data_IF_901675249233
#
_entry.id   IF_901675249233
#
_cell.length_a   1.000
_cell.length_b   1.000
_cell.length_c   1.000
_cell.angle_alpha   90.00
_cell.angle_beta   90.00
_cell.angle_gamma   90.00
#
_symmetry.space_group_name_H-M   'P 1'
#
loop_
_entity.id
_entity.type
_entity.pdbx_description
1 polymer ?
#
# COMPACT_ATOMS: atom_id res chain seq x y z
N UNK A 1 -31.48 -15.30 -3.75
CA UNK A 1 -30.07 -15.15 -3.66
C UNK A 1 -29.63 -13.85 -4.22
N UNK A 2 -28.88 -13.19 -3.59
CA UNK A 2 -28.04 -12.17 -4.01
C UNK A 2 -26.89 -13.07 -4.34
N UNK A 3 -26.81 -13.04 -5.96
CA UNK A 3 -25.90 -13.63 -6.55
C UNK A 3 -24.80 -12.36 -6.43
N UNK A 4 -23.24 -13.52 -5.75
CA UNK A 4 -22.23 -12.76 -5.50
C UNK A 4 -21.22 -11.98 -6.47
N UNK A 5 -21.81 -10.67 -6.57
CA UNK A 5 -21.47 -10.07 -7.34
C UNK A 5 -20.13 -9.45 -7.35
N UNK A 6 -19.13 -10.27 -8.15
CA UNK A 6 -18.06 -10.19 -8.08
C UNK A 6 -17.37 -8.91 -8.33
N UNK A 7 -16.40 -8.14 -7.51
CA UNK A 7 -15.85 -6.54 -7.93
C UNK A 7 -14.48 -7.04 -8.50
N UNK A 8 -14.54 -6.41 -9.89
CA UNK A 8 -13.38 -5.96 -10.28
C UNK A 8 -12.73 -5.21 -10.30
N UNK A 9 -11.34 -5.46 -9.94
CA UNK A 9 -10.35 -4.05 -9.39
C UNK A 9 -9.19 -4.30 -10.87
N UNK A 10 -9.42 -3.10 -11.10
CA UNK A 10 -7.96 -2.86 -12.40
C UNK A 10 -7.10 -1.59 -11.87
N UNK A 11 -6.01 -2.22 -11.43
CA UNK A 11 -5.16 -1.06 -11.64
C UNK A 11 -3.86 -1.66 -12.54
N UNK A 12 -3.54 -0.03 -13.25
CA UNK A 12 -3.10 -0.32 -14.46
C UNK A 12 -1.72 1.07 -13.95
N UNK A 13 -0.19 0.63 -13.77
CA UNK A 13 1.01 1.02 -13.47
C UNK A 13 1.95 0.39 -14.24
N UNK A 14 2.65 0.90 -14.91
CA UNK A 14 3.88 0.59 -15.93
C UNK A 14 4.92 1.38 -16.06
N UNK A 15 5.74 0.52 -14.81
CA UNK A 15 7.26 1.20 -14.65
C UNK A 15 8.30 0.51 -15.43
N UNK A 16 9.62 1.32 -15.76
CA UNK A 16 10.76 1.03 -16.58
C UNK A 16 11.30 -0.35 -15.20
N UNK A 17 11.83 -1.53 -16.58
CA UNK A 17 12.25 -2.62 -15.96
C UNK A 17 12.73 -2.70 -14.71
N UNK A 18 13.91 -1.91 -14.36
CA UNK A 18 15.34 -1.79 -13.89
C UNK A 18 14.55 -0.36 -12.78
N UNK A 19 13.30 -0.07 -12.62
CA UNK A 19 13.21 0.90 -11.32
C UNK A 19 12.66 -0.11 -10.14
N UNK A 20 12.87 0.78 -9.05
CA UNK A 20 12.16 0.22 -7.83
C UNK A 20 11.20 -0.87 -8.01
N UNK A 21 10.08 0.07 -8.81
CA UNK A 21 9.08 -0.73 -9.18
C UNK A 21 8.86 -1.78 -9.76
N UNK A 22 9.84 -1.84 -11.08
CA UNK A 22 9.80 -2.68 -12.46
C UNK A 22 10.72 -3.46 -11.12
N UNK A 23 11.24 -3.69 -10.47
CA UNK A 23 11.94 -5.25 -9.73
C UNK A 23 10.78 -5.56 -8.96
N UNK A 24 10.12 -4.75 -7.99
CA UNK A 24 9.43 -5.13 -6.69
C UNK A 24 8.02 -5.85 -7.75
N UNK A 25 7.48 -5.53 -9.15
CA UNK A 25 6.40 -6.10 -9.49
C UNK A 25 6.84 -7.49 -10.36
N UNK A 26 7.84 -7.40 -10.89
CA UNK A 26 8.19 -9.04 -11.23
C UNK A 26 8.61 -9.70 -10.64
N UNK A 27 9.10 -9.72 -8.78
CA UNK A 27 8.79 -10.53 -8.25
C UNK A 27 7.88 -10.94 -7.77
N UNK A 28 6.78 -9.89 -7.46
CA UNK A 28 5.35 -10.25 -7.50
C UNK A 28 4.30 -11.15 -8.52
N UNK A 29 4.80 -11.23 -9.30
CA UNK A 29 4.47 -11.86 -11.02
C UNK A 29 5.35 -13.22 -10.84
N UNK A 30 6.07 -13.63 -10.32
CA UNK A 30 6.80 -14.32 -10.08
C UNK A 30 5.59 -15.73 -9.66
N UNK A 31 5.36 -16.73 -10.41
CA UNK A 31 4.75 -17.81 -10.47
C UNK A 31 4.96 -19.29 -9.04
N UNK A 32 6.63 -19.30 -9.08
CA UNK A 32 6.80 -20.27 -8.33
C UNK A 32 7.42 -20.12 -7.05
N UNK A 33 6.64 -18.81 -6.25
CA UNK A 33 6.94 -18.78 -4.70
C UNK A 33 5.52 -19.55 -3.95
N UNK A 34 6.04 -19.61 -2.92
CA UNK A 34 5.42 -20.12 -1.53
C UNK A 34 4.33 -19.16 -1.48
N UNK A 35 4.10 -18.27 -1.49
CA UNK A 35 2.95 -17.30 -1.72
C UNK A 35 2.46 -16.85 -2.65
N UNK A 36 1.04 -16.96 -3.11
CA UNK A 36 0.35 -16.47 -4.40
C UNK A 36 1.04 -14.71 -4.52
N UNK A 37 0.36 -14.01 -6.05
CA UNK A 37 0.36 -12.97 -6.13
C UNK A 37 -0.78 -11.97 -4.97
N UNK A 38 -1.85 -12.71 -4.98
CA UNK A 38 -2.69 -12.17 -3.76
C UNK A 38 -2.17 -11.71 -2.71
N UNK A 39 -1.46 -12.55 -1.93
CA UNK A 39 -0.91 -12.86 -0.33
C UNK A 39 0.65 -11.31 -0.70
N UNK A 40 1.53 -11.67 -1.86
CA UNK A 40 2.16 -10.60 -1.92
C UNK A 40 1.22 -8.85 -2.18
N UNK A 41 0.32 -8.84 -2.97
CA UNK A 41 0.06 -7.56 -3.00
C UNK A 41 -1.19 -7.34 -1.80
N UNK A 42 -1.79 -8.21 -2.05
CA UNK A 42 -3.43 -7.77 -1.37
C UNK A 42 -3.69 -7.35 0.15
N UNK A 43 -2.81 -8.52 0.71
CA UNK A 43 -2.72 -8.44 1.93
C UNK A 43 -1.47 -7.41 2.71
N UNK A 44 -0.49 -6.85 2.09
CA UNK A 44 -0.18 -5.99 2.76
C UNK A 44 -1.04 -4.59 2.51
N UNK A 45 -1.34 -4.51 1.71
CA UNK A 45 -2.61 -3.24 1.06
C UNK A 45 -3.75 -3.61 2.36
N UNK A 46 -4.31 -4.59 2.32
CA UNK A 46 -5.42 -4.67 2.99
C UNK A 46 -4.82 -4.50 4.89
N UNK A 47 -3.33 -4.81 5.10
CA UNK A 47 -3.21 -4.69 6.45
C UNK A 47 -3.31 -3.41 7.34
N UNK A 48 -2.94 -2.59 5.79
CA UNK A 48 -2.42 -0.99 6.37
C UNK A 48 -3.90 -0.31 6.02
N UNK A 49 -4.78 -0.19 4.70
CA UNK A 49 -5.90 0.41 4.34
C UNK A 49 -7.51 0.13 4.68
N UNK A 50 -7.51 -1.19 5.30
CA UNK A 50 -8.71 -2.20 5.56
C UNK A 50 -9.45 -1.22 6.67
N UNK A 51 -9.01 -0.96 7.76
CA UNK A 51 -9.61 -0.15 8.99
C UNK A 51 -10.24 1.25 8.37
N UNK A 52 -9.23 1.77 7.33
CA UNK A 52 -10.31 3.16 6.90
C UNK A 52 -11.49 2.96 5.73
N UNK A 53 -10.94 1.77 4.95
CA UNK A 53 -12.54 1.84 4.03
C UNK A 53 -13.60 1.43 4.86
N UNK A 54 -13.18 0.22 5.36
CA UNK A 54 -14.31 0.38 6.65
C UNK A 54 -15.20 1.08 7.49
N UNK A 55 -14.36 2.35 7.85
CA UNK A 55 -14.71 3.39 8.19
C UNK A 55 -15.14 4.76 7.27
N UNK A 56 -15.02 4.54 6.27
CA UNK A 56 -15.27 5.51 4.83
C UNK A 56 -16.52 4.73 3.77
N UNK A 57 -16.86 3.38 3.73
CA UNK A 57 -17.77 2.52 3.15
C UNK A 57 -18.35 2.06 3.68
N UNK A 58 -18.39 1.72 4.95
CA UNK A 58 -19.47 0.90 5.45
C UNK A 58 -20.38 1.51 6.71
N UNK A 59 -21.56 0.87 7.81
CA UNK A 59 -21.49 1.84 8.75
C UNK A 59 -21.66 1.04 9.95
N UNK A 60 -19.82 0.51 9.94
CA UNK A 60 -19.58 -0.55 11.13
C UNK A 60 -19.09 1.08 12.03
N UNK A 61 -19.87 0.21 13.32
CA UNK A 61 -19.64 0.42 15.05
C UNK A 61 -18.00 1.20 15.23
N UNK A 62 -18.25 1.83 15.90
CA UNK A 62 -16.66 2.56 16.26
C UNK A 62 -16.34 1.28 17.41
N UNK A 63 -16.46 0.25 18.10
CA UNK A 63 -16.10 -0.67 18.44
C UNK A 63 -15.55 -1.75 17.24
N UNK A 64 -16.40 -1.99 16.33
CA UNK A 64 -15.61 -2.95 14.95
C UNK A 64 -14.22 -2.09 14.14
N UNK A 65 -14.42 -0.87 14.30
CA UNK A 65 -13.57 -0.27 13.66
C UNK A 65 -12.09 0.01 14.75
N UNK A 66 -12.27 0.17 15.80
CA UNK A 66 -11.07 -0.13 16.74
C UNK A 66 -10.84 -1.89 17.00
N UNK A 67 -11.57 -3.05 16.56
CA UNK A 67 -10.91 -4.14 16.55
C UNK A 67 -9.94 -4.15 14.99
N UNK A 68 -10.31 -3.84 14.12
CA UNK A 68 -10.00 -3.50 12.93
C UNK A 68 -8.77 -2.99 12.34
N UNK A 69 -8.66 -2.06 13.11
CA UNK A 69 -7.16 -1.26 13.62
C UNK A 69 -6.75 -1.78 14.15
N UNK A 70 -7.19 -2.55 15.46
CA UNK A 70 -5.74 -3.07 16.21
C UNK A 70 -5.28 -4.73 15.48
N UNK A 71 -6.19 -5.46 15.05
CA UNK A 71 -5.96 -5.98 13.59
C UNK A 71 -4.82 -5.46 12.94
N UNK A 72 -5.15 -4.70 12.17
CA UNK A 72 -4.01 -3.42 10.90
C UNK A 72 -2.88 -3.33 11.83
N UNK A 73 -2.90 -3.13 12.99
CA UNK A 73 -1.55 -2.63 13.67
C UNK A 73 -0.80 -3.92 13.72
N UNK A 74 -1.18 -5.07 14.60
CA UNK A 74 -0.77 -6.63 14.75
C UNK A 74 -0.40 -6.51 13.87
N UNK A 75 -0.78 -6.95 12.27
CA UNK A 75 -0.31 -7.72 11.12
C UNK A 75 0.70 -7.01 10.82
N UNK A 76 1.11 -4.94 10.57
CA UNK A 76 2.12 -4.56 9.80
C UNK A 76 3.10 -4.67 11.20
N UNK A 77 3.24 -4.93 12.75
CA UNK A 77 3.67 -5.77 13.34
C UNK A 77 4.72 -7.05 12.92
N UNK A 78 3.81 -7.80 12.40
CA UNK A 78 4.13 -9.08 12.14
C UNK A 78 5.11 -9.08 10.36
N UNK A 79 4.85 -7.92 9.98
CA UNK A 79 5.64 -7.53 8.79
C UNK A 79 7.04 -7.09 8.84
N UNK A 80 6.65 -6.09 9.35
CA UNK A 80 8.09 -5.05 10.18
C UNK A 80 9.12 -6.26 11.26
N UNK A 81 8.50 -7.29 12.05
CA UNK A 81 9.45 -8.25 12.28
C UNK A 81 9.81 -9.05 11.31
N UNK A 82 9.18 -9.50 10.22
CA UNK A 82 9.94 -10.05 9.15
C UNK A 82 10.72 -9.74 8.39
N UNK A 83 10.81 -8.72 8.12
CA UNK A 83 11.47 -7.50 7.26
C UNK A 83 12.81 -7.44 8.58
N UNK A 84 13.01 -7.19 9.69
CA UNK A 84 13.79 -7.43 10.27
C UNK A 84 14.92 -8.75 10.95
N UNK A 85 14.27 -9.79 10.83
CA UNK A 85 14.88 -10.93 10.26
C UNK A 85 15.51 -11.64 9.40
N UNK A 86 14.40 -10.90 8.65
CA UNK A 86 15.31 -11.41 6.86
C UNK A 86 16.19 -11.23 6.71
N UNK A 87 16.59 -9.59 6.93
CA UNK A 87 17.45 -8.63 6.21
C UNK A 87 18.56 -8.05 7.74
N UNK A 88 18.31 -9.37 8.83
CA UNK A 88 19.09 -8.88 9.97
C UNK A 88 19.56 -7.72 10.81
N UNK A 89 18.47 -6.99 11.01
CA UNK A 89 18.05 -5.58 11.29
C UNK A 89 18.02 -5.55 13.11
N UNK A 90 17.99 -6.85 13.64
CA UNK A 90 17.12 -6.95 14.85
C UNK A 90 18.12 -7.19 16.22
N UNK A 91 19.57 -6.13 15.81
CA UNK A 91 20.36 -6.07 16.30
C UNK A 91 20.90 -4.85 17.12
N UNK A 92 20.12 -4.28 17.38
CA UNK A 92 19.39 -3.25 18.32
C UNK A 92 20.10 -1.95 18.27
N UNK A 93 20.67 -1.93 16.48
CA UNK A 93 21.66 -0.86 15.72
C UNK A 93 20.42 -0.27 15.38
N UNK A 94 19.96 1.51 15.70
CA UNK A 94 18.91 2.07 15.05
C UNK A 94 17.13 1.99 14.91
N UNK A 95 16.44 1.82 16.03
CA UNK A 95 15.33 2.10 15.63
C UNK A 95 15.33 3.26 15.33
N UNK A 96 14.50 2.98 13.76
CA UNK A 96 14.04 4.12 12.79
C UNK A 96 12.26 4.45 13.15
N UNK A 97 12.86 5.39 14.09
CA UNK A 97 11.44 6.04 14.52
C UNK A 97 10.96 6.99 13.30
N UNK A 98 9.67 6.93 12.64
CA UNK A 98 8.79 7.28 11.82
C UNK A 98 9.10 8.83 12.17
N UNK A 99 9.86 9.84 11.67
CA UNK A 99 10.19 11.04 11.72
C UNK A 99 9.04 11.96 10.53
N UNK A 100 8.56 11.27 9.87
CA UNK A 100 7.41 11.88 8.70
C UNK A 100 6.28 11.54 9.24
N UNK A 101 5.10 12.36 9.82
CA UNK A 101 3.69 12.08 9.82
C UNK A 101 2.96 12.01 8.60
N UNK A 102 2.29 10.65 8.42
CA UNK A 102 1.73 9.73 7.36
C UNK A 102 0.50 11.27 7.18
N UNK A 103 0.56 11.91 6.19
CA UNK A 103 -0.73 12.56 6.55
C UNK A 103 -1.69 12.10 5.71
N UNK A 104 -2.99 12.20 6.93
CA UNK A 104 -4.08 11.45 6.27
C UNK A 104 -5.05 11.82 5.04
N UNK A 105 -4.53 11.37 4.13
CA UNK A 105 -5.16 11.93 2.52
C UNK A 105 -7.21 12.20 3.06
N UNK A 106 -7.08 13.42 3.32
CA UNK A 106 -8.93 13.82 2.91
C UNK A 106 -9.61 13.28 1.49
N UNK A 107 -10.00 12.20 1.65
CA UNK A 107 -11.19 11.53 0.74
C UNK A 107 -11.76 12.63 0.53
N UNK A 108 -12.49 13.66 0.94
CA UNK A 108 -13.23 14.74 0.70
C UNK A 108 -12.53 15.77 -0.47
N UNK A 109 -11.37 15.57 -0.70
CA UNK A 109 -10.76 16.15 -2.01
C UNK A 109 -11.21 15.15 -3.32
N UNK A 110 -11.25 13.68 -3.11
CA UNK A 110 -11.15 13.25 -3.92
C UNK A 110 -12.61 13.38 -4.94
N UNK A 111 -13.56 13.73 -4.03
CA UNK A 111 -15.40 13.83 -4.20
C UNK A 111 -15.83 15.15 -5.15
N UNK A 112 -14.70 16.11 -5.35
CA UNK A 112 -14.80 17.72 -6.04
C UNK A 112 -14.72 17.62 -7.35
N UNK A 113 -13.63 16.50 -8.16
CA UNK A 113 -13.07 17.30 -9.69
C UNK A 113 -13.53 15.77 -10.09
N UNK A 114 -14.94 16.52 -10.05
CA UNK A 114 -15.60 15.54 -11.95
C UNK A 114 -14.80 16.09 -12.95
N UNK A 115 -14.76 14.84 -13.64
CA UNK A 115 -14.05 14.83 -14.95
C UNK A 115 -14.45 15.87 -15.59
N UNK A 116 -13.42 17.22 -15.78
CA UNK A 116 -13.29 18.22 -16.70
C UNK A 116 -12.42 18.06 -17.08
N UNK A 117 -11.90 17.65 -18.85
CA UNK A 117 -10.78 17.79 -19.32
C UNK A 117 -10.25 19.38 -19.22
N UNK A 118 -9.42 19.46 -18.42
CA UNK A 118 -8.91 20.47 -18.61
C UNK A 118 -7.58 20.37 -19.33
N UNK A 119 -7.25 20.67 -20.30
CA UNK A 119 -5.55 21.01 -20.98
C UNK A 119 -4.88 22.30 -20.13
N UNK A 120 -4.25 22.08 -18.89
CA UNK A 120 -3.21 22.25 -18.23
C UNK A 120 -2.55 21.06 -17.25
N UNK A 121 -1.91 20.34 -17.37
CA UNK A 121 -1.93 19.61 -17.05
C UNK A 121 0.09 20.08 -16.23
N UNK A 122 -0.05 20.64 -14.58
CA UNK A 122 1.31 20.96 -14.86
C UNK A 122 2.77 19.90 -14.75
N UNK A 123 3.51 20.13 -15.24
CA UNK A 123 4.97 18.86 -15.84
C UNK A 123 4.76 17.94 -14.36
N UNK A 124 4.53 17.03 -14.99
CA UNK A 124 4.36 15.67 -14.25
C UNK A 124 5.67 15.95 -13.72
N UNK A 125 6.31 16.50 -12.24
CA UNK A 125 7.36 16.01 -11.44
C UNK A 125 7.80 14.51 -11.92
N UNK A 126 8.79 14.67 -13.05
CA UNK A 126 9.26 12.89 -13.04
C UNK A 126 10.22 12.54 -11.35
N UNK A 127 8.99 11.66 -10.61
CA UNK A 127 9.73 11.20 -9.33
C UNK A 127 10.62 10.12 -9.84
N UNK A 128 11.48 9.98 -10.80
CA UNK A 128 12.81 9.67 -11.29
C UNK A 128 13.97 9.50 -10.20
N UNK A 129 13.92 11.16 -9.36
CA UNK A 129 15.15 11.26 -8.62
C UNK A 129 15.63 10.54 -7.72
N UNK A 130 14.44 9.72 -7.09
CA UNK A 130 13.93 9.00 -5.89
C UNK A 130 14.74 7.97 -5.89
N UNK A 131 15.20 7.40 -6.93
CA UNK A 131 16.12 6.04 -7.80
C UNK A 131 17.49 5.70 -7.19
N UNK A 132 18.09 6.26 -6.66
CA UNK A 132 18.98 6.09 -5.84
C UNK A 132 19.24 5.59 -4.74
N UNK A 133 18.49 4.62 -4.04
CA UNK A 133 18.86 3.59 -3.07
C UNK A 133 20.42 2.83 -3.01
N UNK A 134 20.84 2.25 -4.40
CA UNK A 134 22.36 1.89 -4.70
C UNK A 134 23.42 2.43 -5.26
N UNK A 135 23.61 3.91 -4.88
CA UNK A 135 24.75 4.76 -5.17
C UNK A 135 25.35 4.64 -3.63
N UNK A 136 26.43 3.41 -2.87
CA UNK A 136 27.28 3.16 -2.10
C UNK A 136 27.47 2.00 -1.43
#
# INVERSE_FOLDING_TARGET
>A
MPTSAQFNFIFRHQPKRNSKYGILLTYINQDEADLTRCDRMLQPVAAFWLPFAYQNCTDASPSELQQLARSAVYQLKLHIHYLENSFGLNDGSIALEPTQKLEKPSLLEMSSNGWHEREDLPEMEDFSDEDDILSQ
#
